data_IF_241411328413
#
_entry.id   IF_241411328413
#
_cell.length_a   1.000
_cell.length_b   1.000
_cell.length_c   1.000
_cell.angle_alpha   90.00
_cell.angle_beta   90.00
_cell.angle_gamma   90.00
#
_symmetry.space_group_name_H-M   'P 1'
#
loop_
_entity.id
_entity.type
_entity.pdbx_description
1 polymer ?
#
# COMPACT_ATOMS: atom_id res chain seq x y z
N UNK A 1 0.61 -0.58 -8.24
CA UNK A 1 0.37 1.59 -8.86
C UNK A 1 1.28 1.51 -9.37
N UNK A 2 1.65 2.39 -10.19
CA UNK A 2 3.17 3.19 -10.95
C UNK A 2 2.97 4.89 -9.93
N UNK A 3 4.64 4.99 -9.82
CA UNK A 3 4.84 6.38 -9.32
C UNK A 3 5.69 7.17 -10.09
N UNK A 4 4.94 7.82 -10.79
CA UNK A 4 6.11 8.63 -12.09
C UNK A 4 5.69 10.41 -11.94
N UNK A 5 6.89 11.07 -12.31
CA UNK A 5 6.79 12.87 -12.09
C UNK A 5 6.22 13.21 -11.20
N UNK A 6 5.93 12.24 -10.03
CA UNK A 6 5.48 12.83 -8.62
C UNK A 6 3.89 12.88 -8.71
N UNK A 7 3.48 11.85 -9.47
CA UNK A 7 2.11 11.08 -9.51
C UNK A 7 2.12 9.84 -9.32
N UNK A 8 0.65 9.68 -8.90
CA UNK A 8 0.18 7.82 -8.28
C UNK A 8 -0.60 7.83 -9.11
N UNK A 9 -0.30 6.39 -10.07
CA UNK A 9 -1.67 5.67 -10.84
C UNK A 9 -2.03 4.33 -10.72
N UNK A 10 -3.07 3.96 -10.47
CA UNK A 10 -4.29 4.56 -9.74
C UNK A 10 -3.76 5.65 -8.09
N UNK A 11 -4.43 6.42 -8.03
CA UNK A 11 -4.76 7.32 -6.74
C UNK A 11 -5.76 6.47 -5.83
N UNK A 12 -5.78 7.09 -4.41
CA UNK A 12 -7.03 6.76 -3.72
C UNK A 12 -7.55 5.12 -4.42
N UNK A 13 -6.56 4.54 -4.41
CA UNK A 13 -7.90 3.29 -4.87
C UNK A 13 -8.49 2.62 -3.65
N UNK A 14 -9.42 1.75 -4.16
CA UNK A 14 -10.61 0.94 -3.10
C UNK A 14 -10.33 -0.44 -3.34
N UNK A 15 -9.98 -0.86 -2.02
CA UNK A 15 -9.88 -2.61 -2.68
C UNK A 15 -10.29 -3.48 -0.87
N UNK A 16 -10.58 -4.04 -1.50
CA UNK A 16 -11.07 -5.04 -0.23
C UNK A 16 -9.64 -6.62 -0.16
N UNK A 17 -9.98 -6.66 0.94
CA UNK A 17 -8.57 -7.75 1.82
C UNK A 17 -9.63 -8.68 2.58
N UNK A 18 -9.06 -9.83 3.40
CA UNK A 18 -9.32 -10.84 4.16
C UNK A 18 -8.80 -10.70 5.40
N UNK A 19 -8.89 -10.74 6.71
CA UNK A 19 -7.92 -11.16 8.04
C UNK A 19 -7.12 -11.92 8.04
N UNK A 20 -6.10 -11.90 7.78
CA UNK A 20 -5.05 -13.00 7.97
C UNK A 20 -4.47 -13.50 6.45
N UNK A 21 -4.83 -13.00 5.76
CA UNK A 21 -4.43 -13.26 4.33
C UNK A 21 -3.34 -12.00 4.14
N UNK A 22 -2.55 -12.24 3.23
CA UNK A 22 -1.79 -11.45 2.79
C UNK A 22 -2.09 -10.53 1.40
N UNK A 23 -2.00 -9.06 1.71
CA UNK A 23 -2.43 -8.26 0.90
C UNK A 23 -0.76 -7.63 0.17
N UNK A 24 -0.88 -7.25 -1.16
CA UNK A 24 0.29 -7.49 -1.90
C UNK A 24 0.06 -6.35 -2.57
N UNK A 25 1.13 -5.38 -2.72
CA UNK A 25 1.46 -3.97 -3.26
C UNK A 25 2.60 -4.22 -4.35
N UNK A 26 1.84 -4.10 -5.63
CA UNK A 26 2.99 -4.09 -6.85
C UNK A 26 3.28 -2.88 -7.15
N UNK A 27 4.53 -2.43 -6.88
CA UNK A 27 4.93 -1.21 -7.11
C UNK A 27 5.88 -0.99 -8.50
N UNK A 28 5.71 -0.03 -9.77
CA UNK A 28 6.73 0.79 -10.33
C UNK A 28 7.03 2.24 -9.99
N UNK A 29 8.13 2.14 -9.97
CA UNK A 29 8.58 3.80 -9.62
C UNK A 29 9.39 4.24 -10.62
N UNK A 30 9.76 5.45 -10.97
CA UNK A 30 10.87 6.95 -11.03
C UNK A 30 11.88 6.73 -10.04
N UNK A 31 11.64 7.42 -8.69
CA UNK A 31 11.79 7.99 -7.66
C UNK A 31 11.82 7.11 -6.30
N UNK A 32 12.97 7.52 -5.32
CA UNK A 32 12.27 7.59 -3.79
C UNK A 32 11.49 7.61 -3.34
N UNK A 33 10.84 6.68 -2.63
CA UNK A 33 9.74 7.25 -1.57
C UNK A 33 9.75 6.26 -0.54
N UNK A 34 8.72 6.40 0.19
CA UNK A 34 8.22 5.00 1.14
C UNK A 34 6.59 4.92 1.33
N UNK A 35 6.49 3.70 1.85
CA UNK A 35 5.13 3.40 1.86
C UNK A 35 4.31 3.40 3.45
N UNK A 36 3.95 4.20 3.76
CA UNK A 36 3.00 3.15 5.36
C UNK A 36 2.03 2.83 5.07
N UNK A 37 1.63 1.79 5.87
CA UNK A 37 0.12 1.27 5.96
C UNK A 37 0.17 1.47 7.39
N UNK A 38 -1.05 1.79 7.52
CA UNK A 38 -1.69 2.29 8.59
C UNK A 38 -2.31 1.40 9.04
N UNK A 39 -1.85 0.40 9.66
CA UNK A 39 -2.25 -1.16 9.66
C UNK A 39 -1.90 -1.26 11.53
N UNK A 40 -2.31 -2.87 12.27
CA UNK A 40 -1.81 -3.33 12.99
C UNK A 40 -1.20 -4.82 13.25
N UNK A 41 0.03 -4.74 12.98
CA UNK A 41 1.27 -3.63 13.24
C UNK A 41 1.40 -3.12 11.91
N UNK A 42 1.85 -2.24 12.21
CA UNK A 42 2.15 -0.78 11.23
C UNK A 42 3.35 -1.33 10.52
N UNK A 43 3.26 -1.19 9.08
CA UNK A 43 4.05 -1.65 7.90
C UNK A 43 5.10 0.10 7.37
N UNK A 44 6.12 -0.13 7.14
CA UNK A 44 7.40 0.92 6.44
C UNK A 44 7.95 0.29 5.40
N UNK A 45 7.41 0.42 4.32
CA UNK A 45 8.68 -0.04 2.92
C UNK A 45 9.02 0.95 2.37
N UNK A 46 10.74 0.62 2.16
CA UNK A 46 11.48 1.62 1.02
C UNK A 46 10.92 1.72 -0.64
N UNK A 47 10.42 2.49 -1.13
CA UNK A 47 9.92 2.47 -2.14
C UNK A 47 11.60 3.01 -3.52
N UNK A 48 12.15 2.29 -4.08
CA UNK A 48 13.52 2.43 -5.03
C UNK A 48 13.29 2.33 -6.25
N UNK A 49 14.07 3.71 -7.54
CA UNK A 49 13.44 3.72 -8.46
C UNK A 49 13.46 2.59 -10.07
N UNK A 50 12.51 2.01 -9.36
CA UNK A 50 12.88 0.36 -10.04
C UNK A 50 11.28 0.17 -10.41
N UNK A 51 10.99 -0.62 -11.28
CA UNK A 51 9.82 -1.70 -11.73
C UNK A 51 10.12 -2.97 -10.79
N UNK A 52 8.75 -3.45 -10.73
CA UNK A 52 8.45 -4.53 -10.45
C UNK A 52 8.68 -5.25 -9.00
N UNK A 53 8.58 -3.98 -7.98
CA UNK A 53 8.43 -3.98 -6.80
C UNK A 53 7.51 -4.81 -5.94
N UNK A 54 7.49 -5.72 -5.23
CA UNK A 54 6.38 -6.28 -4.38
C UNK A 54 6.82 -6.35 -3.19
N UNK A 55 5.41 -5.70 -2.23
CA UNK A 55 5.70 -5.65 -0.82
C UNK A 55 4.05 -5.94 -0.61
N UNK A 56 4.53 -6.72 0.86
CA UNK A 56 3.45 -7.59 1.39
C UNK A 56 3.62 -7.32 2.79
N UNK A 57 2.45 -7.20 3.12
CA UNK A 57 1.41 -7.14 4.86
C UNK A 57 0.54 -8.39 5.08
N UNK A 58 0.55 -8.41 6.37
CA UNK A 58 -1.15 -9.19 6.67
C UNK A 58 -1.82 -8.58 8.10
N UNK A 59 -2.64 -8.30 8.31
CA UNK A 59 -3.21 -7.51 9.47
C UNK A 59 -4.45 -8.91 9.98
N UNK A 60 -4.54 -9.17 11.52
CA UNK A 60 -5.37 -9.74 11.88
C UNK A 60 -6.63 -9.31 12.60
N UNK A 61 -6.66 -7.66 12.58
CA UNK A 61 -8.14 -7.09 12.67
C UNK A 61 -8.59 -6.47 11.68
N UNK A 62 -10.36 -6.93 11.42
CA UNK A 62 -11.08 -5.80 10.45
C UNK A 62 -10.75 -4.70 10.44
N UNK A 63 -11.00 -3.95 9.68
CA UNK A 63 -11.05 -2.79 9.68
C UNK A 63 -10.17 -1.98 8.10
N UNK A 64 -10.82 -0.82 8.33
CA UNK A 64 -9.78 -0.15 6.62
C UNK A 64 -8.32 0.07 7.23
N UNK A 65 -7.59 0.01 6.31
CA UNK A 65 -6.24 0.14 6.03
C UNK A 65 -5.77 0.97 5.56
N UNK A 66 -5.06 2.28 5.57
CA UNK A 66 -4.78 3.15 4.32
C UNK A 66 -3.68 3.20 4.29
N UNK A 67 -3.26 3.03 2.84
CA UNK A 67 -2.01 2.62 2.73
C UNK A 67 -1.55 4.54 1.74
N UNK A 68 -0.08 4.65 2.42
CA UNK A 68 -0.14 6.08 1.78
C UNK A 68 1.71 6.69 1.39
N UNK A 69 2.09 7.15 0.91
CA UNK A 69 3.41 8.03 0.08
C UNK A 69 3.92 8.95 1.36
N UNK A 70 4.71 8.54 1.61
CA UNK A 70 5.53 9.61 3.00
C UNK A 70 5.90 10.56 2.07
N UNK A 71 7.06 10.66 1.42
CA UNK A 71 7.37 12.18 0.80
C UNK A 71 6.60 12.49 -0.22
N UNK A 72 6.01 11.89 -0.77
CA UNK A 72 4.68 12.72 -1.67
C UNK A 72 3.68 12.70 -0.82
N UNK A 73 3.70 12.80 0.04
CA UNK A 73 2.44 13.13 1.53
C UNK A 73 1.22 12.09 0.85
N UNK A 74 0.87 11.20 -0.03
CA UNK A 74 -0.32 10.86 -0.56
C UNK A 74 -0.88 9.76 -0.71
N UNK A 75 -2.28 9.18 0.00
CA UNK A 75 -2.85 8.54 0.24
C UNK A 75 -3.19 7.72 -0.98
N UNK A 76 -2.36 6.17 -1.28
CA UNK A 76 -2.46 5.86 -2.77
C UNK A 76 -3.33 4.47 -2.44
N UNK A 77 -3.67 4.25 -1.33
CA UNK A 77 -4.80 3.27 -1.20
C UNK A 77 -5.46 2.81 -0.31
N UNK A 78 -7.14 2.64 0.15
CA UNK A 78 -7.67 2.10 1.16
C UNK A 78 -7.92 0.44 0.69
N UNK A 79 -7.67 -0.47 1.73
CA UNK A 79 -7.97 -1.31 1.62
C UNK A 79 -9.44 -1.89 3.09
N UNK A 80 -10.27 -2.30 2.63
CA UNK A 80 -11.19 -2.49 3.39
C UNK A 80 -11.04 -4.51 3.67
N UNK A 81 -10.44 -4.33 5.06
CA UNK A 81 -10.18 -5.87 5.57
C UNK A 81 -11.38 -6.41 5.94
N UNK A 82 -11.91 -7.45 5.91
CA UNK A 82 -13.33 -8.15 6.48
C UNK A 82 -12.91 -9.66 7.14
N UNK A 83 -13.39 -10.19 7.89
CA UNK A 83 -13.50 -11.61 7.92
C UNK A 83 -13.69 -12.69 6.59
N UNK A 84 -13.40 -13.55 6.49
CA UNK A 84 -13.16 -14.73 5.62
C UNK A 84 -14.60 -14.97 5.64
N UNK A 85 -15.21 -15.38 4.28
CA UNK A 85 -16.69 -15.75 3.80
C UNK A 85 -16.76 -17.43 4.52
#
# INVERSE_FOLDING_TARGET
MVIKGGTVTPANARMQGTVGEPIVLRVDSDTTDELHVHSVPEHSFTVEPRSGQEFQFRTEVPGNVEIELHDLNQVVATVQVGPGS
#
